data_IF_022563950625
#
_entry.id   IF_022563950625
#
_cell.length_a   1.000
_cell.length_b   1.000
_cell.length_c   1.000
_cell.angle_alpha   90.00
_cell.angle_beta   90.00
_cell.angle_gamma   90.00
#
_symmetry.space_group_name_H-M   'P 1'
#
loop_
_entity.id
_entity.type
_entity.pdbx_description
1 polymer ?
#
# COMPACT_ATOMS: atom_id res chain seq x y z
N UNK A 1 2.82 45.82 2.05
CA UNK A 1 3.04 44.10 1.20
C UNK A 1 2.93 43.05 2.13
N UNK A 2 2.12 42.30 2.40
CA UNK A 2 2.26 41.24 3.28
C UNK A 2 3.05 40.27 3.12
N UNK A 3 3.98 40.08 3.37
CA UNK A 3 4.88 38.75 3.29
C UNK A 3 4.36 37.81 3.37
N UNK A 4 4.19 36.93 1.94
CA UNK A 4 3.68 35.22 1.87
C UNK A 4 4.66 34.78 2.98
N UNK A 5 3.98 33.90 4.19
CA UNK A 5 4.83 33.20 4.92
C UNK A 5 4.57 31.96 4.35
N UNK A 6 6.47 31.64 3.45
CA UNK A 6 6.21 30.45 3.17
C UNK A 6 5.88 29.47 4.29
N UNK A 7 4.49 28.83 3.61
CA UNK A 7 3.65 27.69 4.51
C UNK A 7 4.91 26.56 4.04
N UNK A 8 5.88 26.31 5.34
CA UNK A 8 6.24 24.83 4.66
C UNK A 8 5.20 23.40 5.41
N UNK A 9 4.92 23.51 3.72
CA UNK A 9 4.33 22.33 4.10
C UNK A 9 5.09 21.18 4.13
N UNK A 10 5.32 20.71 5.31
CA UNK A 10 5.97 19.14 5.58
C UNK A 10 4.79 18.19 4.94
N UNK A 11 4.65 17.91 3.99
CA UNK A 11 4.82 16.68 3.18
C UNK A 11 4.98 15.34 3.77
N UNK A 12 4.43 14.97 5.02
CA UNK A 12 5.05 13.55 5.58
C UNK A 12 3.77 12.73 4.73
N UNK A 13 4.16 12.85 3.25
CA UNK A 13 3.55 11.39 2.39
C UNK A 13 3.52 10.10 2.99
N UNK A 14 2.93 9.46 3.24
CA UNK A 14 3.13 7.87 3.38
C UNK A 14 3.26 7.32 2.22
N UNK A 15 4.13 7.11 1.55
CA UNK A 15 4.04 6.48 0.08
C UNK A 15 3.85 4.64 0.59
N UNK A 16 3.17 4.08 0.56
CA UNK A 16 3.00 2.23 0.50
C UNK A 16 3.42 1.74 -1.34
N UNK A 17 3.72 1.30 -1.55
CA UNK A 17 4.29 0.27 -2.35
C UNK A 17 4.33 -1.02 -2.27
N UNK A 18 3.63 -1.80 -3.03
CA UNK A 18 3.75 -3.49 -2.83
C UNK A 18 4.12 -3.86 -4.09
N UNK A 19 5.05 -4.47 -3.78
CA UNK A 19 5.87 -5.19 -4.89
C UNK A 19 5.56 -6.93 -4.22
N UNK A 20 4.70 -7.56 -4.43
CA UNK A 20 4.03 -8.64 -4.23
C UNK A 20 3.51 -9.52 -5.17
N UNK A 21 3.47 -10.94 -5.56
CA UNK A 21 2.21 -12.22 -5.76
C UNK A 21 0.91 -11.89 -4.85
N UNK A 22 1.11 -11.75 -4.06
CA UNK A 22 0.12 -11.77 -2.79
C UNK A 22 -0.52 -10.65 -2.44
N UNK A 23 -1.39 -10.45 -2.27
CA UNK A 23 -2.47 -8.82 -2.29
C UNK A 23 -2.86 -9.12 -1.08
N UNK A 24 -2.77 -7.68 0.17
CA UNK A 24 -3.11 -7.62 1.40
C UNK A 24 -4.80 -7.07 1.23
N UNK A 25 -5.20 -7.71 2.59
CA UNK A 25 -6.79 -6.25 2.50
C UNK A 25 -6.29 -5.54 3.48
N UNK A 26 -6.22 -4.68 3.03
CA UNK A 26 -5.95 -2.97 3.68
C UNK A 26 -7.00 -2.34 4.31
N UNK A 27 -6.79 -2.34 5.63
CA UNK A 27 -7.95 -2.10 6.64
C UNK A 27 -7.86 -0.31 6.79
N UNK A 28 -8.57 0.36 6.46
CA UNK A 28 -8.53 2.03 6.73
C UNK A 28 -9.91 2.05 7.73
N UNK A 29 -9.77 2.70 9.03
CA UNK A 29 -10.64 3.15 9.72
C UNK A 29 -10.80 4.78 9.20
N UNK A 30 -12.33 4.91 10.26
CA UNK A 30 -12.56 6.32 9.75
C UNK A 30 -12.51 7.18 10.64
N UNK A 31 -12.16 6.76 12.27
CA UNK A 31 -12.25 7.60 13.49
C UNK A 31 -11.86 6.45 14.37
N UNK A 32 -12.28 5.89 15.09
CA UNK A 32 -11.92 5.26 16.34
C UNK A 32 -11.89 3.50 15.76
N UNK A 33 -11.46 3.40 17.04
CA UNK A 33 -11.52 1.83 16.99
C UNK A 33 -12.83 0.82 16.41
N UNK A 34 -13.99 1.54 17.01
CA UNK A 34 -15.16 0.58 16.94
C UNK A 34 -15.58 1.07 15.49
N UNK A 35 -15.37 2.12 14.68
CA UNK A 35 -15.96 2.17 13.55
C UNK A 35 -15.29 1.51 11.91
N UNK A 36 -16.54 1.00 11.52
CA UNK A 36 -16.29 0.66 9.94
C UNK A 36 -14.99 1.07 9.35
N UNK A 37 -14.41 0.09 9.15
CA UNK A 37 -13.04 0.20 7.85
C UNK A 37 -13.49 0.18 6.82
N UNK A 38 -12.96 0.76 5.77
CA UNK A 38 -12.97 0.52 4.25
C UNK A 38 -12.07 -0.66 4.06
N UNK A 39 -12.25 -1.94 3.48
CA UNK A 39 -11.50 -2.65 2.67
C UNK A 39 -10.81 -2.31 1.32
N UNK A 40 -9.68 -2.47 0.91
CA UNK A 40 -9.09 -2.06 0.27
C UNK A 40 -7.68 -3.23 -0.14
N UNK A 41 -8.02 -3.85 -1.36
CA UNK A 41 -7.13 -4.26 -1.97
C UNK A 41 -5.97 -3.70 -2.29
N UNK A 42 -4.71 -3.72 -2.04
CA UNK A 42 -3.27 -2.93 -2.59
C UNK A 42 -2.28 -4.32 -3.71
N UNK A 43 -2.67 -3.79 -4.87
CA UNK A 43 -2.34 -5.13 -6.01
C UNK A 43 -0.55 -4.45 -6.00
N UNK A 44 0.20 -5.48 -6.79
CA UNK A 44 1.04 -5.60 -7.68
C UNK A 44 1.38 -4.08 -8.12
N UNK A 45 2.27 -3.21 -7.62
CA UNK A 45 2.82 -2.04 -7.87
C UNK A 45 1.74 -1.02 -7.21
N UNK A 46 0.79 -1.21 -6.49
CA UNK A 46 -0.42 -0.25 -6.18
C UNK A 46 0.49 1.08 -5.44
N UNK A 47 0.30 1.89 -5.34
CA UNK A 47 0.72 2.96 -4.20
C UNK A 47 -0.49 3.44 -3.56
N UNK A 48 -0.30 2.89 -2.16
CA UNK A 48 -0.93 4.16 -1.28
C UNK A 48 -0.57 5.79 -0.61
N UNK A 49 -1.18 6.33 -0.86
CA UNK A 49 -1.12 7.69 -0.40
C UNK A 49 -1.84 8.00 1.05
N UNK A 50 -1.43 7.91 1.80
CA UNK A 50 -1.86 8.87 3.30
C UNK A 50 -1.17 10.42 3.64
N UNK A 51 -2.58 11.47 3.64
CA UNK A 51 -1.91 12.91 3.86
C UNK A 51 -2.66 13.32 5.04
N UNK A 52 -2.50 14.81 5.88
CA UNK A 52 -3.45 15.01 6.48
C UNK A 52 -3.98 14.90 7.43
N UNK A 53 -4.90 14.62 7.73
CA UNK A 53 -6.16 13.82 8.78
C UNK A 53 -6.05 12.11 8.66
N UNK A 54 -5.82 11.72 7.45
CA UNK A 54 -5.70 10.31 7.15
C UNK A 54 -4.48 9.89 7.61
N UNK A 55 -3.51 10.61 8.04
CA UNK A 55 -2.30 9.89 8.96
C UNK A 55 -2.60 9.54 10.26
N UNK A 56 -3.63 9.85 10.84
CA UNK A 56 -4.15 9.02 12.09
C UNK A 56 -5.14 8.67 12.00
N UNK A 57 -5.24 8.28 10.75
CA UNK A 57 -6.11 6.81 10.76
C UNK A 57 -5.53 5.85 10.99
N UNK A 58 -6.49 5.07 12.03
CA UNK A 58 -6.27 3.24 12.29
C UNK A 58 -6.59 2.46 10.75
N UNK A 59 -4.79 1.65 10.66
CA UNK A 59 -4.93 0.73 9.60
C UNK A 59 -4.48 -0.46 9.82
N UNK A 60 -4.63 -1.41 9.26
CA UNK A 60 -4.11 -2.63 9.59
C UNK A 60 -4.16 -3.47 8.26
N UNK A 61 -3.57 -4.71 8.14
CA UNK A 61 -3.58 -5.43 6.95
C UNK A 61 -3.16 -7.15 7.88
N UNK A 62 -5.00 -7.44 8.18
CA UNK A 62 -5.17 -8.68 9.08
C UNK A 62 -5.44 -9.82 7.82
N UNK A 63 -4.95 -10.14 6.51
CA UNK A 63 -4.94 -10.81 5.74
C UNK A 63 -4.22 -10.74 4.59
N UNK A 64 -3.41 -11.52 3.95
CA UNK A 64 -2.70 -11.27 3.07
C UNK A 64 -3.18 -12.75 1.93
N UNK A 65 -4.11 -12.35 0.90
CA UNK A 65 -3.92 -13.62 -0.10
C UNK A 65 -3.37 -13.93 -1.10
N UNK A 66 -2.97 -15.12 -0.69
CA UNK A 66 -1.63 -16.20 -1.91
C UNK A 66 -1.91 -15.75 -3.54
N UNK A 67 -1.61 -16.00 -4.29
CA UNK A 67 -1.69 -16.31 -5.46
C UNK A 67 -2.42 -16.67 -6.36
N UNK A 68 -2.94 -18.23 -5.81
CA UNK A 68 -4.05 -19.33 -6.26
C UNK A 68 -5.56 -18.11 -5.59
N UNK A 69 -5.39 -17.48 -4.79
CA UNK A 69 -6.75 -16.74 -4.39
C UNK A 69 -6.47 -15.87 -5.34
N UNK A 70 -5.77 -14.54 -5.61
CA UNK A 70 -5.50 -13.22 -6.44
C UNK A 70 -5.42 -13.73 -7.80
N UNK A 71 -5.61 -14.90 -8.34
CA UNK A 71 -5.75 -15.58 -9.37
C UNK A 71 -7.74 -15.60 -10.03
N UNK A 72 -8.28 -16.01 -8.60
CA UNK A 72 -9.55 -15.89 -8.82
C UNK A 72 -9.88 -14.34 -8.89
N UNK A 73 -9.36 -13.76 -8.48
CA UNK A 73 -10.21 -12.21 -8.27
C UNK A 73 -10.24 -11.63 -10.10
N UNK A 74 -8.61 -12.12 -10.12
CA UNK A 74 -8.25 -11.38 -11.95
C UNK A 74 -7.32 -12.40 -12.12
N UNK A 75 -7.67 -13.17 -12.74
CA UNK A 75 -7.40 -14.29 -13.79
C UNK A 75 -5.85 -14.35 -14.42
N UNK A 76 -5.74 -12.61 -14.67
CA UNK A 76 -4.35 -11.82 -15.40
C UNK A 76 -3.44 -11.16 -14.34
N UNK A 77 -3.65 -11.68 -13.15
CA UNK A 77 -3.08 -11.00 -11.73
C UNK A 77 -1.30 -11.53 -12.36
N UNK A 78 -1.31 -12.74 -12.44
CA UNK A 78 0.63 -13.09 -13.14
C UNK A 78 1.23 -12.20 -13.99
N UNK A 79 0.32 -11.96 -14.86
CA UNK A 79 1.02 -10.80 -15.86
C UNK A 79 1.68 -9.64 -15.15
N UNK A 80 1.28 -8.75 -13.72
CA UNK A 80 1.40 -8.20 -13.18
C UNK A 80 2.78 -8.09 -12.61
N UNK A 81 3.25 -9.51 -12.19
CA UNK A 81 4.41 -9.61 -11.64
C UNK A 81 5.06 -10.36 -12.65
N UNK A 82 4.74 -11.01 -13.71
CA UNK A 82 6.04 -11.18 -14.98
C UNK A 82 6.76 -10.68 -15.39
N UNK A 83 6.33 -9.10 -15.15
CA UNK A 83 7.12 -7.54 -15.50
C UNK A 83 8.74 -8.13 -14.99
N UNK A 84 8.65 -8.64 -13.98
CA UNK A 84 10.09 -9.07 -12.87
C UNK A 84 10.65 -9.69 -13.52
N UNK A 85 11.84 -9.62 -14.64
CA UNK A 85 12.75 -10.04 -15.25
C UNK A 85 13.59 -10.85 -15.00
N UNK A 86 14.16 -10.67 -13.29
CA UNK A 86 15.13 -11.49 -12.40
C UNK A 86 13.83 -12.46 -11.91
N UNK A 87 14.93 -13.50 -12.14
CA UNK A 87 14.11 -15.34 -11.67
C UNK A 87 13.92 -15.27 -10.17
N UNK A 88 15.14 -15.14 -9.87
CA UNK A 88 15.39 -14.86 -8.00
C UNK A 88 14.32 -14.59 -7.08
N UNK A 89 14.32 -12.56 -7.63
CA UNK A 89 13.34 -12.07 -7.50
C UNK A 89 11.77 -12.16 -7.39
N UNK A 90 11.14 -12.75 -8.81
CA UNK A 90 10.18 -13.58 -8.92
C UNK A 90 9.75 -14.50 -8.08
N UNK A 91 10.58 -15.39 -7.93
CA UNK A 91 10.62 -16.88 -7.43
C UNK A 91 10.17 -16.40 -5.47
N UNK A 92 10.53 -15.14 -5.11
CA UNK A 92 10.99 -14.92 -3.83
C UNK A 92 9.51 -14.23 -3.78
N UNK A 93 9.23 -13.35 -4.41
CA UNK A 93 7.80 -12.27 -4.22
C UNK A 93 6.68 -13.66 -4.97
N UNK A 94 6.72 -14.76 -5.51
CA UNK A 94 5.47 -15.57 -5.23
C UNK A 94 4.97 -15.85 -4.20
N UNK A 95 6.38 -15.90 -2.93
CA UNK A 95 5.76 -15.59 -1.04
C UNK A 95 5.77 -15.13 -0.62
N UNK A 96 6.02 -13.91 -0.83
CA UNK A 96 6.62 -13.14 0.25
C UNK A 96 6.16 -11.45 -0.42
N UNK A 97 5.57 -10.34 0.45
CA UNK A 97 5.44 -9.52 0.06
C UNK A 97 6.23 -8.48 0.30
N UNK A 98 6.56 -7.37 0.18
CA UNK A 98 7.45 -5.87 0.24
C UNK A 98 6.92 -4.89 0.07
N UNK A 99 6.12 -4.29 1.56
CA UNK A 99 5.56 -2.82 1.50
C UNK A 99 7.08 -1.85 1.84
N UNK A 100 6.92 -0.93 1.18
CA UNK A 100 7.80 -0.20 1.16
C UNK A 100 6.91 0.95 1.75
N UNK A 101 7.50 1.76 2.85
CA UNK A 101 6.96 3.08 3.38
C UNK A 101 8.15 4.38 3.48
N UNK A 102 7.73 4.84 2.74
CA UNK A 102 8.59 6.10 2.44
C UNK A 102 7.88 7.68 3.07
N UNK A 103 8.72 8.36 4.17
CA UNK A 103 8.20 9.26 4.97
C UNK A 103 9.51 10.70 5.18
N UNK A 104 9.32 11.87 4.90
CA UNK A 104 9.96 12.74 5.21
C UNK A 104 10.35 13.17 6.51
N UNK A 105 11.28 12.95 6.88
CA UNK A 105 11.64 13.19 8.28
C UNK A 105 12.82 14.20 8.01
N UNK A 106 12.24 15.55 9.35
CA UNK A 106 13.65 16.57 9.27
C UNK A 106 14.77 16.14 9.96
#
# INVERSE_FOLDING_TARGET
MPRLQSVTITLQILVQLAFTAMIPVFLLGQGTRDDPCHEILLEHGDIFIMDGKDRQALHAVPRVLDLDRALKIDENYEKKITAVENKIVYEYLKQSRINLNIRQVN
#
